data_IF_480679769759
#
_entry.id   IF_480679769759
#
_cell.length_a   1.000
_cell.length_b   1.000
_cell.length_c   1.000
_cell.angle_alpha   90.00
_cell.angle_beta   90.00
_cell.angle_gamma   90.00
#
_symmetry.space_group_name_H-M   'P 1'
#
loop_
_entity.id
_entity.type
_entity.pdbx_description
1 polymer ?
#
# COMPACT_ATOMS: atom_id res chain seq x y z
N UNK A 1 -14.81 2.22 -2.66
CA UNK A 1 -13.59 2.12 -3.12
C UNK A 1 -12.82 1.25 -3.73
N UNK A 2 -11.82 1.45 -3.81
CA UNK A 2 -10.71 0.58 -4.43
C UNK A 2 -9.27 0.98 -3.99
N UNK A 3 -8.33 0.38 -3.94
CA UNK A 3 -7.27 0.64 -4.39
C UNK A 3 -6.18 -0.64 -4.82
N UNK A 4 -5.39 0.36 -5.89
CA UNK A 4 -4.90 -0.25 -6.89
C UNK A 4 -3.18 -0.03 -6.45
N UNK A 5 -2.26 -0.98 -6.80
CA UNK A 5 -1.18 -0.87 -6.74
C UNK A 5 -0.29 -1.18 -7.96
N UNK A 6 0.42 0.24 -8.13
CA UNK A 6 1.34 -0.37 -9.56
C UNK A 6 3.12 -0.03 -9.22
N UNK A 7 3.54 -1.16 -10.02
CA UNK A 7 5.27 -1.55 -9.96
C UNK A 7 5.96 -0.59 -11.08
N UNK A 8 6.56 0.30 -10.22
CA UNK A 8 7.39 1.52 -11.39
C UNK A 8 8.02 0.63 -11.83
N UNK A 9 8.58 1.22 -13.34
CA UNK A 9 9.15 0.69 -14.42
C UNK A 9 10.98 1.28 -13.38
N UNK A 10 11.05 -0.12 -13.97
CA UNK A 10 12.89 -0.09 -13.17
C UNK A 10 13.85 -1.09 -14.41
N UNK A 11 14.84 -0.50 -14.94
CA UNK A 11 15.65 -1.40 -16.27
C UNK A 11 15.70 -2.45 -15.48
N UNK A 12 15.53 -3.36 -16.49
CA UNK A 12 16.01 -4.96 -16.52
C UNK A 12 14.77 -5.58 -15.22
N UNK A 13 13.68 -5.06 -14.77
CA UNK A 13 13.18 -5.64 -13.91
C UNK A 13 11.17 -5.42 -14.58
N UNK A 14 10.44 -6.50 -14.14
CA UNK A 14 8.91 -6.34 -14.30
C UNK A 14 8.15 -5.38 -13.94
N UNK A 15 7.59 -4.69 -14.52
CA UNK A 15 6.67 -3.10 -14.13
C UNK A 15 5.23 -3.63 -14.71
N UNK A 16 4.15 -2.57 -13.86
CA UNK A 16 2.46 -2.95 -14.45
C UNK A 16 1.90 -2.91 -12.37
N UNK A 17 0.27 -3.08 -12.71
CA UNK A 17 -0.38 -3.33 -11.88
C UNK A 17 -0.08 -4.60 -11.32
N UNK A 18 0.05 -4.53 -9.97
CA UNK A 18 0.43 -5.72 -9.00
C UNK A 18 -0.39 -6.61 -9.29
N UNK A 19 -1.67 -6.59 -8.93
CA UNK A 19 -2.65 -7.33 -8.91
C UNK A 19 -1.97 -8.63 -9.98
N UNK A 20 -1.77 -8.02 -11.24
CA UNK A 20 -1.37 -8.95 -12.68
C UNK A 20 0.14 -9.52 -12.34
N UNK A 21 0.71 -8.90 -11.99
CA UNK A 21 1.91 -9.42 -12.05
C UNK A 21 1.98 -10.20 -10.75
N UNK A 22 1.43 -10.17 -9.64
CA UNK A 22 0.77 -11.29 -8.45
C UNK A 22 1.84 -11.31 -7.17
N UNK A 23 3.81 -10.88 -7.58
CA UNK A 23 4.49 -10.42 -7.13
C UNK A 23 5.63 -9.72 -7.42
N UNK A 24 6.19 -9.21 -6.77
CA UNK A 24 7.38 -7.87 -6.97
C UNK A 24 8.78 -8.28 -6.50
N UNK A 25 9.62 -7.94 -7.00
CA UNK A 25 10.93 -8.18 -6.66
C UNK A 25 11.48 -7.11 -6.01
N UNK A 26 12.39 -7.65 -4.57
CA UNK A 26 13.08 -6.66 -3.83
C UNK A 26 13.49 -5.23 -4.59
N UNK A 27 13.68 -4.19 -4.01
CA UNK A 27 14.26 -3.04 -4.86
C UNK A 27 13.39 -2.58 -5.69
N UNK A 28 12.23 -2.83 -5.65
CA UNK A 28 11.25 -1.91 -6.63
C UNK A 28 10.49 -1.00 -5.84
N UNK A 29 10.09 0.05 -6.84
CA UNK A 29 8.83 1.08 -5.85
C UNK A 29 7.54 0.71 -6.88
N UNK A 30 6.81 0.85 -5.36
CA UNK A 30 5.32 0.96 -5.41
C UNK A 30 4.51 2.15 -5.69
N UNK A 31 3.61 2.43 -6.37
CA UNK A 31 2.87 3.39 -6.47
C UNK A 31 0.95 2.98 -5.67
N UNK A 32 0.74 3.38 -4.81
CA UNK A 32 -0.96 2.88 -4.63
C UNK A 32 -1.37 3.95 -4.96
N UNK A 33 -2.84 4.14 -5.19
CA UNK A 33 -3.99 4.90 -5.45
C UNK A 33 -5.27 4.47 -5.13
N UNK A 34 -5.96 5.39 -4.85
CA UNK A 34 -7.39 5.06 -4.75
C UNK A 34 -8.16 5.49 -5.38
N UNK A 35 -9.59 4.76 -5.85
CA UNK A 35 -10.42 5.73 -6.04
C UNK A 35 -11.56 5.26 -5.43
N UNK A 36 -12.77 6.66 -4.79
CA UNK A 36 -13.64 6.35 -4.05
C UNK A 36 -14.80 7.20 -4.54
N UNK A 37 -15.78 7.01 -4.10
CA UNK A 37 -17.54 7.70 -4.71
C UNK A 37 -17.18 8.39 -3.47
N UNK A 38 -16.97 8.16 -2.33
CA UNK A 38 -17.19 9.51 -0.82
C UNK A 38 -17.31 10.39 -1.55
N UNK A 39 -17.99 11.51 -1.39
CA UNK A 39 -17.77 13.19 -1.16
C UNK A 39 -16.93 13.35 -0.01
N UNK A 40 -15.65 14.61 -0.75
CA UNK A 40 -15.35 15.01 0.31
C UNK A 40 -16.39 16.64 1.17
N UNK A 41 -15.86 16.92 2.17
CA UNK A 41 -14.54 16.37 2.31
C UNK A 41 -14.39 15.29 3.70
N UNK A 42 -13.04 14.27 3.46
CA UNK A 42 -12.86 12.92 4.06
C UNK A 42 -12.01 13.05 4.89
N UNK A 43 -11.63 12.16 5.89
CA UNK A 43 -9.74 11.85 5.88
C UNK A 43 -9.53 10.84 5.71
N UNK A 44 -8.67 10.84 5.24
CA UNK A 44 -7.61 9.49 4.58
C UNK A 44 -6.57 8.98 5.67
N UNK A 45 -6.55 7.38 5.26
CA UNK A 45 -5.57 7.18 6.43
C UNK A 45 -4.92 6.06 4.95
N UNK A 46 -4.18 5.55 5.93
CA UNK A 46 -2.84 4.39 5.05
C UNK A 46 -2.75 3.47 6.23
N UNK A 47 -2.30 2.19 6.04
CA UNK A 47 -1.75 1.20 7.02
C UNK A 47 -0.98 0.25 6.09
N UNK A 48 0.47 0.39 6.46
CA UNK A 48 1.20 -0.54 5.89
C UNK A 48 1.79 -1.49 6.99
N UNK A 49 1.54 -2.42 6.36
CA UNK A 49 2.06 -4.07 7.18
C UNK A 49 3.06 -4.65 6.78
N UNK A 50 3.64 -4.71 7.26
CA UNK A 50 4.94 -5.49 6.86
C UNK A 50 4.93 -7.21 7.99
N UNK A 51 5.39 -7.89 7.37
CA UNK A 51 5.08 -9.02 7.91
C UNK A 51 5.92 -10.33 7.45
N UNK A 52 6.44 -11.29 8.35
CA UNK A 52 7.49 -12.25 8.20
C UNK A 52 8.96 -12.76 8.80
N UNK A 53 9.72 -13.82 8.86
CA UNK A 53 10.50 -13.79 9.37
C UNK A 53 11.56 -12.77 9.12
N UNK A 54 11.99 -12.41 8.22
CA UNK A 54 13.06 -11.26 7.36
C UNK A 54 12.81 -9.84 7.98
N UNK A 55 11.34 -9.65 7.72
CA UNK A 55 10.52 -8.60 8.30
C UNK A 55 11.20 -8.45 10.09
N UNK A 56 10.82 -9.32 10.67
CA UNK A 56 10.99 -9.37 12.28
C UNK A 56 12.81 -9.29 12.59
N UNK A 57 13.62 -10.21 11.71
CA UNK A 57 14.95 -10.28 11.63
C UNK A 57 15.32 -8.51 12.11
N UNK A 58 15.23 -8.08 10.94
CA UNK A 58 15.45 -6.34 10.67
C UNK A 58 14.82 -5.73 11.41
N UNK A 59 13.79 -5.72 12.92
CA UNK A 59 13.35 -4.72 13.38
C UNK A 59 12.14 -3.60 12.45
N UNK A 60 11.70 -4.28 11.62
CA UNK A 60 10.99 -3.77 10.11
C UNK A 60 9.56 -3.98 10.47
N UNK A 61 9.20 -4.28 11.51
CA UNK A 61 7.59 -4.98 11.48
C UNK A 61 6.88 -3.58 11.76
N UNK A 62 5.92 -3.26 10.84
CA UNK A 62 5.12 -2.28 10.52
C UNK A 62 3.86 -2.81 10.61
N UNK A 63 3.17 -1.62 11.36
CA UNK A 63 1.61 -1.62 11.43
C UNK A 63 1.08 -0.73 11.55
N UNK A 64 1.45 0.94 11.64
CA UNK A 64 0.89 2.04 11.85
C UNK A 64 -0.05 2.38 11.09
N UNK A 65 -1.23 3.21 11.80
CA UNK A 65 -2.19 3.64 10.65
C UNK A 65 -1.70 5.22 10.67
N UNK A 66 -1.48 5.50 9.31
CA UNK A 66 -0.96 7.20 9.01
C UNK A 66 -2.34 7.60 8.28
N UNK A 67 -2.06 9.10 8.47
CA UNK A 67 -2.59 10.38 8.35
C UNK A 67 -2.53 10.81 6.95
N UNK A 68 -2.70 10.52 5.94
CA UNK A 68 -2.70 11.84 4.19
C UNK A 68 -2.97 12.46 4.79
N UNK A 69 -2.13 13.64 5.56
CA UNK A 69 -2.00 15.07 5.41
C UNK A 69 -3.10 15.87 4.18
N UNK A 70 -2.37 15.64 3.24
CA UNK A 70 -2.67 16.37 1.25
C UNK A 70 -3.78 15.29 1.14
N UNK A 71 -4.70 14.41 1.94
CA UNK A 71 -5.38 13.37 0.99
C UNK A 71 -4.89 13.55 -0.58
N UNK A 72 -3.86 12.95 -0.98
CA UNK A 72 -3.14 13.02 -2.46
C UNK A 72 -3.93 11.93 -3.17
N UNK A 73 -4.08 10.79 -2.41
CA UNK A 73 -4.66 9.28 -2.90
C UNK A 73 -4.08 8.76 -3.47
N UNK A 74 -2.43 9.11 -3.25
CA UNK A 74 -1.33 8.37 -3.71
C UNK A 74 -0.46 8.04 -2.32
N UNK A 75 -0.24 7.06 -2.42
CA UNK A 75 1.46 6.27 -1.62
C UNK A 75 2.31 5.63 -1.92
N UNK A 76 3.43 6.07 -2.32
CA UNK A 76 4.57 5.56 -2.57
C UNK A 76 5.19 4.55 -1.28
N UNK A 77 5.29 3.48 -1.89
CA UNK A 77 6.53 2.63 -0.97
C UNK A 77 7.72 1.98 -1.41
N UNK A 78 8.72 1.23 -0.92
CA UNK A 78 9.61 0.78 -1.41
C UNK A 78 9.76 -0.90 -0.78
N UNK A 79 10.03 -1.86 -1.90
CA UNK A 79 10.33 -3.37 -1.38
C UNK A 79 11.54 -3.67 -0.86
N UNK A 80 11.39 -3.70 0.55
CA UNK A 80 12.88 -4.06 0.53
C UNK A 80 12.87 -5.67 1.02
N UNK A 81 11.98 -6.35 1.35
CA UNK A 81 12.55 -7.27 1.97
C UNK A 81 11.40 -8.15 1.28
N UNK A 82 11.60 -9.59 0.97
CA UNK A 82 10.36 -10.84 0.73
C UNK A 82 9.86 -11.05 1.99
N UNK A 83 8.72 -11.82 1.50
CA UNK A 83 7.60 -11.77 2.13
C UNK A 83 6.06 -11.15 2.08
N UNK A 84 5.28 -12.00 2.97
CA UNK A 84 3.66 -11.38 2.59
C UNK A 84 3.66 -9.83 3.50
N UNK A 85 3.28 -9.03 2.67
CA UNK A 85 3.05 -7.84 3.32
C UNK A 85 1.50 -7.01 2.64
N UNK A 86 1.39 -6.33 3.08
CA UNK A 86 0.19 -5.73 2.92
C UNK A 86 -0.05 -3.93 2.65
N UNK A 87 -0.97 -3.46 2.01
CA UNK A 87 -1.62 -1.86 2.36
C UNK A 87 -2.92 -1.93 2.46
N UNK A 88 -3.42 -1.58 3.52
CA UNK A 88 -4.90 -1.26 3.83
C UNK A 88 -5.15 0.34 3.75
N UNK A 89 -6.35 0.98 3.06
CA UNK A 89 -6.83 2.36 3.10
C UNK A 89 -8.14 2.60 3.83
N UNK A 90 -8.28 3.38 4.63
CA UNK A 90 -9.50 4.24 5.46
C UNK A 90 -9.64 5.14 4.98
N UNK A 91 -10.99 4.94 4.71
CA UNK A 91 -11.38 7.01 4.53
C UNK A 91 -12.57 6.95 5.74
N UNK A 92 -12.32 8.03 6.50
CA UNK A 92 -13.24 8.56 7.70
C UNK A 92 -13.59 9.55 7.32
N UNK A 93 -14.82 9.99 8.05
CA UNK A 93 -15.65 11.04 7.62
C UNK A 93 -16.53 11.17 9.42
N UNK A 94 -16.76 12.38 9.97
CA UNK A 94 -17.74 12.48 10.93
C UNK A 94 -16.97 11.53 12.38
N UNK A 95 -15.84 10.74 12.61
CA UNK A 95 -15.25 10.01 13.47
C UNK A 95 -15.45 8.42 12.97
N UNK A 96 -16.54 8.15 11.68
CA UNK A 96 -16.44 7.12 11.73
C UNK A 96 -15.99 6.47 10.20
N UNK A 97 -15.68 5.14 9.57
CA UNK A 97 -14.68 4.60 8.41
C UNK A 97 -16.08 4.63 7.38
N UNK A 98 -15.90 5.07 6.16
CA UNK A 98 -16.95 5.32 5.48
C UNK A 98 -17.03 4.41 4.63
N UNK A 99 -15.45 4.08 4.41
CA UNK A 99 -14.90 2.94 3.13
C UNK A 99 -13.46 2.44 3.63
N UNK A 100 -13.10 1.34 2.86
CA UNK A 100 -11.82 0.93 2.83
C UNK A 100 -11.58 -0.11 1.99
N UNK A 101 -10.24 -0.76 2.01
CA UNK A 101 -9.88 -1.61 0.98
C UNK A 101 -8.18 -2.18 1.21
N UNK A 102 -7.87 -3.19 0.32
CA UNK A 102 -6.99 -4.17 0.84
C UNK A 102 -6.11 -4.55 -0.43
N UNK A 103 -4.56 -4.34 -0.16
CA UNK A 103 -4.06 -4.43 -1.18
C UNK A 103 -3.17 -5.73 -0.62
N UNK A 104 -3.04 -6.65 -1.05
CA UNK A 104 -1.61 -7.97 -0.90
C UNK A 104 -0.71 -7.33 -1.59
N UNK A 105 0.42 -7.26 -0.92
CA UNK A 105 2.11 -7.21 -1.73
C UNK A 105 3.18 -8.41 -1.41
N UNK A 106 3.68 -9.31 -1.97
CA UNK A 106 3.86 -10.33 -2.05
C UNK A 106 5.44 -10.39 -2.94
N UNK A 107 6.34 -10.14 -2.06
CA UNK A 107 7.65 -9.72 -1.89
C UNK A 107 8.60 -10.83 -2.23
N UNK A 108 9.42 -11.29 -3.43
CA UNK A 108 9.81 -12.44 -3.91
C UNK A 108 11.68 -12.20 -4.55
#
# INVERSE_FOLDING_TARGET
MRINAQVLPKSGFRHGPLRRLRRVSVLQSLRFTITTDVPEPYDLYWKIRNRGPEAAALDQLRGEIIFDEDRSRIRKESTSWKGQHYVEVYIVKNGRVLATDHHDVVIS
#
